data_IF_840577698348
#
_entry.id   IF_840577698348
#
_cell.length_a   1.000
_cell.length_b   1.000
_cell.length_c   1.000
_cell.angle_alpha   90.00
_cell.angle_beta   90.00
_cell.angle_gamma   90.00
#
_symmetry.space_group_name_H-M   'P 1'
#
loop_
_entity.id
_entity.type
_entity.pdbx_description
1 polymer ?
#
# COMPACT_ATOMS: atom_id res chain seq x y z
N UNK A 1 25.95 -10.74 14.39
CA UNK A 1 25.59 -9.68 15.67
C UNK A 1 24.40 -8.98 15.80
N UNK A 2 23.60 -9.01 17.28
CA UNK A 2 22.36 -8.41 17.57
C UNK A 2 22.95 -6.87 16.83
N UNK A 3 22.03 -6.33 16.60
CA UNK A 3 21.87 -4.93 15.75
C UNK A 3 21.36 -4.12 17.28
N UNK A 4 22.25 -2.80 17.46
CA UNK A 4 21.76 -1.93 18.49
C UNK A 4 20.90 -1.09 18.03
N UNK A 5 19.98 -0.63 18.77
CA UNK A 5 19.05 1.00 18.01
C UNK A 5 18.68 1.63 19.48
N UNK A 6 19.24 3.11 19.02
CA UNK A 6 19.11 4.32 20.37
C UNK A 6 17.44 3.89 20.51
N UNK A 7 17.77 4.27 21.94
CA UNK A 7 15.58 4.63 22.57
C UNK A 7 15.30 5.37 21.94
N UNK A 8 15.92 6.24 21.77
CA UNK A 8 14.98 7.59 20.89
C UNK A 8 14.38 7.42 19.49
N UNK A 9 15.13 6.77 18.80
CA UNK A 9 14.56 6.11 17.40
C UNK A 9 13.63 4.55 17.25
N UNK A 10 13.67 4.37 18.81
CA UNK A 10 12.70 3.03 18.94
C UNK A 10 11.42 3.67 18.98
N UNK A 11 11.10 4.97 19.64
CA UNK A 11 10.29 5.48 19.92
C UNK A 11 9.61 6.18 19.14
N UNK A 12 10.25 6.47 17.76
CA UNK A 12 9.59 6.80 16.56
C UNK A 12 9.20 5.82 15.50
N UNK A 13 10.11 4.64 15.74
CA UNK A 13 9.44 3.49 15.00
C UNK A 13 8.35 3.10 15.78
N UNK A 14 8.14 2.68 17.06
CA UNK A 14 6.49 2.47 17.97
C UNK A 14 5.67 3.51 17.42
N UNK A 15 5.95 4.70 17.46
CA UNK A 15 5.32 5.72 17.02
C UNK A 15 4.57 5.39 15.06
N UNK A 16 5.38 4.97 14.19
CA UNK A 16 5.19 4.28 12.91
C UNK A 16 4.50 3.30 12.91
N UNK A 17 4.68 2.34 13.67
CA UNK A 17 4.15 0.76 13.64
C UNK A 17 2.67 1.30 14.52
N UNK A 18 2.83 1.84 15.09
CA UNK A 18 1.00 2.48 16.09
C UNK A 18 0.10 2.91 14.74
N UNK A 19 0.75 4.28 14.31
CA UNK A 19 0.10 4.74 13.20
C UNK A 19 -0.64 4.55 11.89
N UNK A 20 0.88 2.81 11.67
CA UNK A 20 0.40 2.12 10.49
C UNK A 20 -0.92 0.67 11.55
N UNK A 21 -0.43 0.56 12.35
CA UNK A 21 -1.50 -0.25 13.19
C UNK A 21 -3.22 0.07 13.46
N UNK A 22 -3.30 1.26 13.44
CA UNK A 22 -4.51 1.87 13.35
C UNK A 22 -4.91 2.71 12.21
N UNK A 23 -4.06 2.40 11.47
CA UNK A 23 -4.80 2.70 9.97
C UNK A 23 -5.51 1.30 9.36
N UNK A 24 -4.85 0.24 9.59
CA UNK A 24 -5.23 -0.90 9.19
C UNK A 24 -6.11 -1.68 10.26
N UNK A 25 -6.67 -1.27 11.31
CA UNK A 25 -7.02 -1.82 12.36
C UNK A 25 -8.47 -1.82 11.94
N UNK A 26 -9.20 -2.95 11.77
CA UNK A 26 -10.53 -3.86 10.83
C UNK A 26 -10.78 -3.75 12.34
N UNK A 27 -12.49 -2.88 12.49
CA UNK A 27 -13.26 -2.98 13.85
C UNK A 27 -13.67 -4.44 13.88
N UNK A 28 -13.73 -4.89 15.13
CA UNK A 28 -14.85 -6.26 15.38
C UNK A 28 -15.48 -6.70 14.32
N UNK A 29 -16.50 -5.74 14.86
CA UNK A 29 -17.89 -6.14 13.63
C UNK A 29 -17.39 -6.69 11.82
N UNK A 30 -16.36 -5.86 11.63
CA UNK A 30 -15.47 -5.82 10.14
C UNK A 30 -15.31 -7.88 10.45
N UNK A 31 -14.61 -7.84 11.26
CA UNK A 31 -13.89 -8.89 11.17
C UNK A 31 -14.40 -10.51 11.44
N UNK A 32 -15.79 -10.02 12.05
CA UNK A 32 -17.03 -11.39 12.03
C UNK A 32 -17.70 -11.36 11.18
N UNK A 33 -18.06 -10.16 10.11
CA UNK A 33 -18.79 -9.83 9.13
C UNK A 33 -17.89 -10.46 7.80
N UNK A 34 -16.17 -10.66 7.83
CA UNK A 34 -15.53 -11.14 6.86
C UNK A 34 -15.01 -12.98 7.26
N UNK A 35 -15.22 -13.13 8.58
CA UNK A 35 -15.08 -14.42 8.83
C UNK A 35 -16.78 -15.20 8.20
N UNK A 36 -17.25 -14.69 8.55
CA UNK A 36 -19.07 -14.88 7.89
C UNK A 36 -18.84 -15.07 6.35
N UNK A 37 -18.22 -14.34 5.76
CA UNK A 37 -18.27 -13.96 3.72
C UNK A 37 -17.52 -15.17 4.13
N UNK A 38 -16.14 -15.45 4.62
CA UNK A 38 -15.89 -17.05 4.33
C UNK A 38 -16.40 -18.45 4.58
N UNK A 39 -17.03 -18.90 5.68
CA UNK A 39 -17.81 -19.98 5.63
C UNK A 39 -18.59 -19.65 4.86
N UNK A 40 -19.95 -19.27 4.18
CA UNK A 40 -20.35 -18.75 2.86
C UNK A 40 -19.63 -19.20 1.78
N UNK A 41 -18.69 -18.57 1.64
CA UNK A 41 -18.19 -18.52 0.42
C UNK A 41 -17.38 -20.26 0.26
N UNK A 42 -17.19 -20.69 0.89
CA UNK A 42 -16.82 -22.57 1.18
C UNK A 42 -17.55 -23.38 1.71
N UNK A 43 -18.85 -22.59 2.55
CA UNK A 43 -20.15 -23.89 1.77
C UNK A 43 -20.40 -24.40 0.85
N UNK A 44 -20.87 -23.20 0.68
CA UNK A 44 -21.38 -23.50 -1.11
C UNK A 44 -20.65 -24.91 -2.15
N UNK A 45 -19.20 -24.94 -2.52
CA UNK A 45 -18.93 -26.15 -3.29
C UNK A 45 -19.26 -27.27 -2.23
N UNK A 46 -19.11 -27.04 -0.87
CA UNK A 46 -19.05 -28.48 0.06
C UNK A 46 -20.35 -28.70 -0.38
N UNK A 47 -21.71 -28.23 0.27
CA UNK A 47 -23.40 -28.22 0.10
C UNK A 47 -23.38 -29.38 -1.43
N UNK A 48 -22.74 -28.13 -2.40
CA UNK A 48 -23.00 -28.90 -3.58
C UNK A 48 -22.29 -30.16 -4.00
N UNK A 49 -21.02 -30.59 -3.25
CA UNK A 49 -20.43 -31.97 -3.22
C UNK A 49 -21.42 -33.21 -2.38
N UNK A 50 -21.92 -32.47 -1.58
CA UNK A 50 -22.88 -33.43 -0.23
C UNK A 50 -23.99 -33.68 -1.09
N UNK A 51 -25.03 -32.72 -1.89
CA UNK A 51 -25.78 -33.05 -2.73
C UNK A 51 -25.60 -33.94 -3.69
N UNK A 52 -24.72 -34.03 -4.63
CA UNK A 52 -24.16 -34.59 -5.34
C UNK A 52 -24.33 -36.42 -4.87
N UNK A 53 -23.54 -36.33 -3.50
CA UNK A 53 -22.77 -37.66 -2.61
C UNK A 53 -24.68 -38.37 -2.35
N UNK A 54 -25.07 -37.22 -1.55
CA UNK A 54 -27.06 -37.48 -0.95
C UNK A 54 -27.61 -38.32 -2.22
N UNK A 55 -27.45 -37.40 -3.49
CA UNK A 55 -28.63 -37.76 -4.69
C UNK A 55 -27.85 -39.34 -5.23
N UNK A 56 -26.39 -39.69 -5.52
CA UNK A 56 -25.85 -41.33 -5.55
C UNK A 56 -26.43 -41.95 -4.53
N UNK A 57 -26.72 -41.91 -3.48
CA UNK A 57 -26.77 -42.91 -2.53
C UNK A 57 -28.53 -43.30 -2.15
N UNK A 58 -29.26 -42.28 -2.86
CA UNK A 58 -30.48 -41.94 -3.03
C UNK A 58 -31.08 -41.51 -1.50
N UNK A 59 -30.79 -41.02 -0.81
CA UNK A 59 -30.85 -40.34 0.37
C UNK A 59 -31.59 -39.00 0.33
N UNK A 60 -33.24 -38.86 -0.20
CA UNK A 60 -33.60 -38.31 -0.78
C UNK A 60 -33.36 -36.67 0.65
N UNK A 61 -34.11 -37.31 1.79
CA UNK A 61 -33.68 -35.97 2.91
C UNK A 61 -32.26 -35.59 2.95
N UNK A 62 -31.15 -35.90 3.02
CA UNK A 62 -29.89 -35.71 3.02
C UNK A 62 -29.61 -34.61 1.59
N UNK A 63 -30.05 -34.57 0.58
CA UNK A 63 -29.70 -34.57 -0.37
C UNK A 63 -31.11 -32.81 -0.81
N UNK A 64 -32.19 -32.58 0.29
CA UNK A 64 -32.74 -31.87 0.05
C UNK A 64 -32.04 -30.53 1.59
N UNK A 65 -31.52 -31.36 2.72
CA UNK A 65 -30.72 -30.35 3.33
C UNK A 65 -29.40 -30.17 3.09
N UNK A 66 -29.26 -30.42 1.90
CA UNK A 66 -27.66 -30.34 1.31
C UNK A 66 -28.07 -28.96 0.31
N UNK A 67 -29.29 -29.13 -0.60
CA UNK A 67 -29.78 -27.80 -1.51
C UNK A 67 -30.41 -26.65 -0.46
N UNK A 68 -30.57 -27.07 0.40
CA UNK A 68 -31.14 -25.98 1.96
C UNK A 68 -29.87 -25.00 2.29
N UNK A 69 -28.85 -25.96 2.25
CA UNK A 69 -27.83 -25.40 2.61
C UNK A 69 -26.99 -24.48 1.77
N UNK A 70 -27.41 -24.70 1.07
CA UNK A 70 -26.58 -24.21 -0.81
C UNK A 70 -27.38 -23.19 -0.87
N UNK A 71 -28.32 -22.84 -0.87
CA UNK A 71 -29.49 -21.72 -0.68
C UNK A 71 -29.35 -20.86 0.25
N UNK A 72 -29.29 -21.48 1.25
CA UNK A 72 -28.84 -20.50 2.58
C UNK A 72 -27.66 -19.60 2.04
N UNK A 73 -26.57 -20.36 1.98
CA UNK A 73 -25.26 -20.22 1.49
C UNK A 73 -25.45 -18.97 0.20
N UNK A 74 -25.89 -18.95 -0.55
CA UNK A 74 -25.49 -18.11 -1.77
C UNK A 74 -26.68 -16.99 -1.30
N UNK A 75 -27.92 -16.94 -0.27
CA UNK A 75 -28.55 -15.52 0.31
C UNK A 75 -27.50 -14.69 0.96
N UNK A 76 -26.69 -15.76 1.92
CA UNK A 76 -26.02 -15.02 2.78
C UNK A 76 -24.65 -14.43 2.26
N UNK A 77 -24.44 -15.18 0.71
CA UNK A 77 -23.60 -14.15 0.17
C UNK A 77 -23.84 -12.92 -0.30
N UNK A 78 -24.89 -12.55 -0.95
CA UNK A 78 -25.77 -11.47 -1.81
C UNK A 78 -26.01 -10.68 -0.85
N UNK A 79 -25.96 -10.90 0.88
CA UNK A 79 -25.93 -10.23 1.94
C UNK A 79 -24.96 -9.70 2.37
N UNK A 80 -23.58 -10.49 2.54
CA UNK A 80 -22.35 -10.26 2.72
C UNK A 80 -21.49 -9.49 2.28
N UNK A 81 -21.48 -9.48 0.76
CA UNK A 81 -20.80 -9.04 -0.28
C UNK A 81 -21.22 -7.12 0.00
N UNK A 82 -22.30 -6.99 -0.07
CA UNK A 82 -22.54 -5.29 -0.13
C UNK A 82 -22.17 -4.87 1.20
N UNK A 83 -21.98 -5.59 2.42
CA UNK A 83 -21.58 -5.36 3.66
C UNK A 83 -19.59 -4.97 3.78
N UNK A 84 -18.97 -6.01 2.87
CA UNK A 84 -18.02 -6.26 2.77
C UNK A 84 -17.60 -5.11 1.97
N UNK A 85 -18.14 -4.13 0.65
CA UNK A 85 -17.68 -3.78 -0.26
C UNK A 85 -16.79 -2.42 0.19
N UNK A 86 -17.16 -1.57 1.54
CA UNK A 86 -16.14 -0.95 1.49
C UNK A 86 -14.78 -1.48 1.33
N UNK A 87 -14.74 -2.65 2.10
CA UNK A 87 -13.45 -3.18 2.21
C UNK A 87 -12.78 -3.55 0.79
N UNK A 88 -13.78 -4.13 0.19
CA UNK A 88 -13.25 -4.54 -1.13
C UNK A 88 -12.83 -3.13 -2.19
N UNK A 89 -13.35 -1.64 -1.87
CA UNK A 89 -12.81 -0.84 -2.94
C UNK A 89 -11.47 -0.65 -1.98
N UNK A 90 -11.21 -0.68 -0.94
CA UNK A 90 -9.69 -0.45 0.12
C UNK A 90 -8.71 -1.05 -0.39
N UNK A 91 -9.08 -2.05 -0.80
CA UNK A 91 -8.19 -3.73 -1.22
C UNK A 91 -8.26 -3.20 -2.61
N UNK A 92 -8.61 -2.80 -3.58
CA UNK A 92 -8.67 -2.90 -4.95
C UNK A 92 -7.96 -1.80 -5.31
N UNK A 93 -8.32 -0.28 -4.67
CA UNK A 93 -7.76 0.87 -4.96
C UNK A 93 -6.57 0.98 -4.49
N UNK A 94 -6.28 0.13 -3.34
CA UNK A 94 -4.11 0.31 -2.93
C UNK A 94 -4.01 -0.86 -4.43
N UNK A 95 -4.18 -2.05 -4.20
CA UNK A 95 -3.71 -2.92 -5.19
C UNK A 95 -3.56 -1.82 -7.04
N UNK A 96 -4.66 -1.28 -7.04
CA UNK A 96 -4.45 -0.47 -8.13
C UNK A 96 -3.91 0.90 -8.35
N UNK A 97 -3.12 1.28 -7.71
CA UNK A 97 -2.19 2.27 -7.06
C UNK A 97 -1.06 1.50 -6.89
N UNK A 98 -0.51 0.44 -6.24
CA UNK A 98 0.63 -0.21 -6.13
C UNK A 98 0.77 -0.55 -7.74
N UNK A 99 0.16 -1.19 -8.78
CA UNK A 99 0.42 -1.19 -9.67
C UNK A 99 0.58 -0.15 -10.51
N UNK A 100 0.27 0.81 -10.32
CA UNK A 100 0.70 1.92 -10.98
C UNK A 100 1.88 2.94 -11.03
N UNK A 101 2.40 2.44 -9.77
CA UNK A 101 3.85 2.98 -9.12
C UNK A 101 4.98 2.44 -9.40
N UNK A 102 4.51 1.15 -9.90
CA UNK A 102 5.71 0.08 -10.25
C UNK A 102 6.05 -0.54 -8.83
N UNK A 103 5.51 -0.21 -7.85
CA UNK A 103 6.01 -0.84 -6.24
C UNK A 103 5.92 -2.41 -5.97
N UNK A 104 5.54 -2.67 -7.05
CA UNK A 104 4.70 -4.36 -6.77
C UNK A 104 5.78 -5.25 -7.14
N UNK A 105 6.87 -4.58 -8.77
CA UNK A 105 7.46 -5.22 -8.88
C UNK A 105 8.86 -5.78 -8.25
N UNK A 106 9.23 -5.43 -6.57
CA UNK A 106 9.82 -5.94 -6.14
C UNK A 106 9.85 -6.91 -5.14
N UNK A 107 7.89 -6.92 -4.74
CA UNK A 107 8.06 -7.29 -3.85
C UNK A 107 7.37 -9.08 -4.77
N UNK A 108 6.84 -8.96 -5.44
CA UNK A 108 6.11 -9.68 -6.15
C UNK A 108 7.38 -10.75 -6.81
N UNK A 109 8.88 -10.36 -7.10
CA UNK A 109 9.73 -11.02 -7.16
C UNK A 109 10.65 -11.72 -5.65
N UNK A 110 10.27 -11.05 -4.91
CA UNK A 110 10.86 -11.73 -3.24
C UNK A 110 9.65 -12.79 -2.84
N UNK A 111 8.43 -12.64 -2.93
CA UNK A 111 7.86 -14.09 -2.35
C UNK A 111 7.92 -14.91 -4.11
N UNK A 112 8.67 -15.94 -3.95
CA UNK A 112 8.57 -17.03 -5.22
C UNK A 112 7.56 -17.24 -6.11
N UNK A 113 7.95 -17.49 -6.79
CA UNK A 113 6.65 -17.69 -8.27
C UNK A 113 5.27 -18.54 -7.68
N UNK A 114 4.33 -17.45 -7.23
CA UNK A 114 3.15 -17.42 -7.00
C UNK A 114 2.03 -18.11 -8.36
N UNK A 115 2.62 -18.54 -9.08
CA UNK A 115 2.38 -19.06 -10.39
C UNK A 115 1.16 -19.76 -10.31
N UNK A 116 0.43 -20.66 -9.24
CA UNK A 116 -0.24 -21.36 -9.30
C UNK A 116 -1.82 -20.66 -9.35
N UNK A 117 -2.08 -19.21 -9.15
CA UNK A 117 -3.26 -18.29 -9.33
C UNK A 117 -3.90 -18.67 -10.51
N UNK A 118 -3.58 -18.85 -11.80
CA UNK A 118 -3.82 -19.13 -13.36
C UNK A 118 -4.34 -20.54 -13.59
N UNK A 119 -3.51 -21.55 -13.01
CA UNK A 119 -4.04 -22.95 -12.68
C UNK A 119 -5.52 -23.55 -12.11
N UNK A 120 -5.32 -22.92 -10.70
CA UNK A 120 -7.14 -22.65 -10.46
C UNK A 120 -8.05 -22.26 -10.95
N UNK A 121 -7.70 -21.39 -11.87
CA UNK A 121 -8.84 -20.83 -12.86
C UNK A 121 -9.07 -21.75 -13.36
N UNK A 122 -8.21 -22.31 -14.09
CA UNK A 122 -8.22 -23.23 -15.11
C UNK A 122 -9.00 -24.70 -14.69
N UNK A 123 -8.68 -25.06 -13.46
CA UNK A 123 -9.14 -26.28 -12.61
C UNK A 123 -10.69 -25.50 -12.78
N UNK A 124 -11.26 -24.90 -12.11
CA UNK A 124 -12.37 -24.16 -11.82
C UNK A 124 -13.21 -24.17 -13.06
N UNK A 125 -12.47 -23.81 -14.19
CA UNK A 125 -13.20 -23.06 -15.61
C UNK A 125 -13.66 -24.59 -16.02
N UNK A 126 -12.60 -25.53 -15.68
CA UNK A 126 -12.68 -27.56 -16.20
C UNK A 126 -13.80 -27.81 -15.45
N UNK A 127 -14.03 -27.17 -14.09
CA UNK A 127 -15.17 -28.33 -13.41
C UNK A 127 -16.46 -27.80 -13.68
N UNK A 128 -16.38 -26.27 -13.78
CA UNK A 128 -17.37 -25.58 -14.52
C UNK A 128 -18.16 -25.92 -15.62
N UNK A 129 -17.36 -26.39 -16.44
CA UNK A 129 -17.32 -26.76 -18.13
C UNK A 129 -18.13 -28.53 -17.73
N UNK A 130 -17.28 -29.38 -16.59
CA UNK A 130 -17.83 -30.52 -16.51
C UNK A 130 -19.17 -30.64 -15.72
N UNK A 131 -19.53 -29.50 -14.74
CA UNK A 131 -20.79 -29.35 -14.15
C UNK A 131 -22.27 -29.01 -15.39
N UNK A 132 -21.75 -27.93 -16.20
CA UNK A 132 -22.43 -27.62 -17.50
C UNK A 132 -22.56 -28.85 -18.32
N UNK A 133 -21.71 -29.74 -18.38
CA UNK A 133 -22.22 -31.03 -19.07
C UNK A 133 -23.13 -31.58 -18.87
N UNK A 134 -23.20 -32.00 -17.38
CA UNK A 134 -23.74 -33.07 -16.54
C UNK A 134 -25.33 -32.57 -16.26
N UNK A 135 -25.15 -30.96 -16.47
CA UNK A 135 -26.79 -30.66 -16.16
C UNK A 135 -27.31 -30.57 -17.63
N UNK A 136 -26.62 -30.75 -18.59
CA UNK A 136 -27.21 -30.50 -20.00
C UNK A 136 -27.37 -32.10 -20.53
N UNK A 137 -27.00 -33.00 -19.83
CA UNK A 137 -27.39 -34.48 -19.97
C UNK A 137 -28.61 -34.47 -19.16
N UNK A 138 -28.65 -34.02 -17.88
CA UNK A 138 -29.41 -34.35 -17.17
C UNK A 138 -30.50 -33.60 -17.11
N UNK A 139 -31.00 -32.67 -17.97
CA UNK A 139 -32.24 -31.36 -18.39
C UNK A 139 -32.31 -32.17 -19.69
N UNK A 140 -32.13 -32.74 -20.78
CA UNK A 140 -32.20 -33.30 -21.78
C UNK A 140 -32.56 -34.41 -21.64
N UNK A 141 -32.93 -35.42 -20.14
CA UNK A 141 -33.69 -36.26 -19.81
C UNK A 141 -34.91 -36.18 -19.48
N UNK A 142 -34.97 -34.55 -19.16
CA UNK A 142 -36.11 -34.45 -17.84
C UNK A 142 -36.98 -33.50 -19.30
N UNK A 143 -37.83 -33.83 -19.39
CA UNK A 143 -38.73 -33.05 -20.30
C UNK A 143 -39.62 -31.92 -19.59
N UNK A 144 -39.05 -30.79 -19.59
CA UNK A 144 -39.22 -29.39 -18.48
C UNK A 144 -38.73 -28.02 -19.30
N UNK A 145 -39.77 -27.16 -18.62
CA UNK A 145 -39.84 -25.69 -18.79
C UNK A 145 -38.57 -25.14 -19.33
N UNK A 146 -38.35 -24.64 -20.17
CA UNK A 146 -36.70 -23.92 -20.61
C UNK A 146 -35.99 -22.53 -20.30
N UNK A 147 -37.24 -21.63 -18.86
CA UNK A 147 -36.50 -20.63 -18.39
C UNK A 147 -35.84 -21.54 -17.51
N UNK A 148 -36.46 -21.87 -16.48
CA UNK A 148 -35.75 -22.73 -15.36
C UNK A 148 -34.51 -23.35 -15.45
N UNK A 149 -34.33 -24.24 -16.69
CA UNK A 149 -33.08 -24.39 -17.47
C UNK A 149 -32.23 -23.12 -17.74
N UNK A 150 -32.27 -22.04 -18.28
CA UNK A 150 -31.53 -20.74 -18.34
C UNK A 150 -31.03 -20.15 -17.41
N UNK A 151 -31.97 -20.30 -16.36
CA UNK A 151 -31.57 -19.66 -15.16
C UNK A 151 -30.50 -20.76 -14.54
N UNK A 152 -31.12 -21.85 -14.26
CA UNK A 152 -30.12 -22.98 -14.18
C UNK A 152 -28.25 -22.75 -14.92
N UNK A 153 -28.79 -23.03 -16.11
CA UNK A 153 -27.12 -22.66 -16.63
C UNK A 153 -26.65 -21.40 -16.16
N UNK A 154 -26.89 -20.53 -16.06
CA UNK A 154 -26.47 -19.29 -15.86
C UNK A 154 -25.80 -19.12 -14.10
N UNK A 155 -26.59 -19.78 -13.28
CA UNK A 155 -26.18 -19.91 -11.80
C UNK A 155 -24.93 -20.87 -12.16
N UNK A 156 -25.04 -22.28 -12.65
CA UNK A 156 -24.05 -23.07 -12.44
C UNK A 156 -22.92 -22.33 -13.46
N UNK A 157 -22.85 -21.41 -14.07
CA UNK A 157 -21.75 -20.76 -15.32
C UNK A 157 -20.85 -19.75 -13.86
N UNK A 158 -22.00 -19.14 -13.46
CA UNK A 158 -21.59 -17.60 -12.98
C UNK A 158 -21.05 -18.02 -11.25
N UNK A 159 -21.74 -18.92 -10.95
CA UNK A 159 -21.17 -19.13 -9.53
C UNK A 159 -19.80 -19.69 -9.11
N UNK A 160 -19.42 -20.71 -9.60
CA UNK A 160 -18.03 -20.45 -9.72
C UNK A 160 -16.78 -19.10 -9.69
N UNK A 161 -17.24 -18.41 -10.95
CA UNK A 161 -16.47 -17.31 -11.24
C UNK A 161 -16.75 -16.56 -10.45
N UNK A 162 -17.91 -16.13 -9.73
CA UNK A 162 -17.78 -15.72 -8.29
C UNK A 162 -17.54 -15.60 -7.35
N UNK A 163 -17.34 -17.24 -7.01
CA UNK A 163 -16.62 -17.95 -5.81
C UNK A 163 -15.55 -17.86 -5.92
N UNK A 164 -14.85 -17.99 -7.20
CA UNK A 164 -13.02 -17.44 -7.57
C UNK A 164 -13.22 -16.14 -7.04
N UNK A 165 -13.79 -15.36 -8.02
CA UNK A 165 -13.43 -13.83 -7.21
C UNK A 165 -13.36 -13.62 -6.29
N UNK A 166 -14.34 -14.24 -4.99
CA UNK A 166 -14.74 -13.50 -4.46
C UNK A 166 -13.38 -14.55 -3.23
N UNK A 167 -13.20 -15.25 -3.43
CA UNK A 167 -12.02 -16.44 -3.16
C UNK A 167 -10.58 -15.45 -3.00
N UNK A 168 -10.58 -15.13 -4.40
CA UNK A 168 -9.29 -14.84 -4.52
C UNK A 168 -9.05 -12.88 -3.81
N UNK A 169 -10.01 -12.49 -3.18
CA UNK A 169 -9.86 -11.30 -2.84
C UNK A 169 -10.08 -11.91 -0.98
N UNK A 170 -10.50 -13.11 -1.03
CA UNK A 170 -10.36 -13.36 0.68
C UNK A 170 -8.72 -13.82 0.78
N UNK A 171 -8.04 -14.46 -0.02
CA UNK A 171 -6.95 -14.38 -0.04
C UNK A 171 -5.80 -13.40 0.49
N UNK A 172 -6.16 -12.24 -0.74
CA UNK A 172 -5.53 -10.82 -0.31
C UNK A 172 -5.81 -10.00 0.78
N UNK A 173 -7.32 -9.97 1.32
CA UNK A 173 -7.49 -9.74 2.75
C UNK A 173 -7.24 -10.47 3.90
N UNK A 174 -7.19 -11.86 3.45
CA UNK A 174 -5.98 -12.50 4.48
C UNK A 174 -5.01 -12.37 4.64
N UNK A 175 -4.21 -11.79 3.87
CA UNK A 175 -2.48 -11.66 3.76
C UNK A 175 -2.92 -10.20 4.47
N UNK A 176 -3.36 -9.33 4.64
CA UNK A 176 -3.69 -8.15 5.33
C UNK A 176 -3.99 -8.48 6.79
N UNK A 177 -4.80 -9.55 7.12
CA UNK A 177 -4.98 -9.63 8.82
C UNK A 177 -3.94 -10.09 9.12
N UNK A 178 -2.97 -11.18 8.28
CA UNK A 178 -1.49 -11.61 8.79
C UNK A 178 -0.97 -10.28 8.86
N UNK A 179 -0.54 -9.75 8.27
CA UNK A 179 0.24 -8.51 8.21
C UNK A 179 -0.44 -7.79 9.66
N UNK A 180 -1.59 -7.44 10.07
CA UNK A 180 -1.60 -7.12 11.25
C UNK A 180 -1.51 -7.52 12.96
N UNK A 181 -1.65 -8.93 12.52
CA UNK A 181 -0.96 -9.87 13.91
C UNK A 181 0.59 -9.95 13.95
N UNK A 182 0.93 -10.15 12.98
CA UNK A 182 2.73 -9.37 12.43
C UNK A 182 2.75 -8.56 13.07
N UNK A 183 2.47 -7.07 12.75
CA UNK A 183 2.62 -5.94 13.50
C UNK A 183 2.03 -5.76 14.69
N UNK A 184 1.00 -6.51 15.04
CA UNK A 184 0.79 -6.89 17.06
C UNK A 184 1.79 -7.54 17.62
N UNK A 185 2.09 -8.15 17.02
CA UNK A 185 3.56 -9.26 17.67
C UNK A 185 5.21 -8.33 17.87
N UNK A 186 5.01 -7.95 16.33
CA UNK A 186 6.32 -6.63 16.29
C UNK A 186 6.19 -5.54 17.77
N UNK A 187 5.06 -4.82 17.26
CA UNK A 187 5.05 -4.14 18.77
C UNK A 187 5.03 -4.54 19.90
N UNK A 188 4.50 -5.49 20.49
CA UNK A 188 4.75 -6.31 21.79
C UNK A 188 6.08 -6.53 22.39
N UNK A 189 6.66 -7.36 20.71
CA UNK A 189 8.44 -7.69 21.54
C UNK A 189 8.77 -6.16 22.00
N UNK A 190 8.65 -5.29 20.68
CA UNK A 190 9.39 -3.95 21.38
C UNK A 190 9.02 -3.08 22.06
N UNK A 191 7.47 -3.05 22.39
CA UNK A 191 7.70 -2.70 24.11
C UNK A 191 7.88 -3.24 24.83
N UNK A 192 8.01 -4.36 25.06
CA UNK A 192 8.34 -5.24 25.82
C UNK A 192 9.89 -5.05 26.63
N UNK A 193 10.91 -5.33 25.29
CA UNK A 193 12.36 -4.68 25.26
C UNK A 193 12.50 -3.55 25.70
N UNK A 194 11.64 -2.43 25.00
CA UNK A 194 11.83 -0.69 25.29
C UNK A 194 11.66 -1.05 27.10
N UNK A 195 10.93 -1.72 27.76
CA UNK A 195 10.55 -1.58 29.06
C UNK A 195 11.99 -2.25 29.88
N UNK A 196 12.25 -3.13 29.15
CA UNK A 196 13.40 -3.85 29.95
C UNK A 196 14.66 -3.31 29.64
N UNK A 197 14.91 -2.27 28.51
CA UNK A 197 15.89 -1.48 28.70
C UNK A 197 15.76 -0.32 29.57
N UNK A 198 14.36 0.03 29.75
CA UNK A 198 14.28 1.18 30.62
C UNK A 198 14.13 1.10 32.12
N UNK A 199 14.05 -0.28 32.47
CA UNK A 199 14.52 -0.69 33.74
C UNK A 199 16.14 -0.37 33.85
N UNK A 200 17.05 -1.72 32.71
CA UNK A 200 18.61 -1.80 33.02
C UNK A 200 18.71 0.36 32.94
N UNK A 201 18.07 0.81 32.45
CA UNK A 201 18.64 2.42 32.38
C UNK A 201 19.99 2.55 31.19
N UNK A 202 19.26 1.55 30.08
CA UNK A 202 20.61 1.13 28.78
C UNK A 202 20.20 2.01 27.50
N UNK A 203 20.89 2.96 27.23
CA UNK A 203 20.70 4.01 26.17
C UNK A 203 20.24 2.96 24.73
N UNK A 204 20.53 1.74 24.38
CA UNK A 204 20.48 0.55 23.43
C UNK A 204 19.90 -0.20 23.43
N UNK A 205 19.05 -0.56 22.84
CA UNK A 205 18.12 -2.02 22.80
C UNK A 205 18.89 -2.78 21.82
N UNK A 206 18.57 -3.97 22.31
CA UNK A 206 18.83 -5.24 21.23
C UNK A 206 17.80 -5.87 20.37
N UNK A 207 17.76 -5.55 19.06
CA UNK A 207 17.17 -6.67 18.35
C UNK A 207 17.67 -7.61 17.68
N UNK A 208 16.34 -8.46 17.22
CA UNK A 208 16.77 -9.14 17.06
C UNK A 208 17.40 -9.24 15.39
N UNK A 209 17.89 -10.02 14.65
CA UNK A 209 18.24 -9.76 13.29
C UNK A 209 16.59 -9.69 12.75
N UNK A 210 15.49 -10.66 13.13
CA UNK A 210 14.47 -11.02 12.27
C UNK A 210 13.79 -9.34 12.68
N UNK A 211 13.68 -8.96 13.68
CA UNK A 211 13.12 -7.87 14.15
C UNK A 211 13.75 -6.38 13.60
N UNK A 212 14.91 -6.43 13.04
CA UNK A 212 15.67 -5.45 12.84
C UNK A 212 15.28 -5.66 11.25
N UNK A 213 15.17 -6.46 10.82
CA UNK A 213 14.88 -6.75 9.07
C UNK A 213 13.13 -6.13 8.54
N UNK A 214 12.31 -6.80 9.23
CA UNK A 214 11.39 -6.15 9.62
C UNK A 214 10.93 -4.90 9.90
N UNK A 215 11.44 -4.21 10.65
CA UNK A 215 11.37 -2.73 10.96
C UNK A 215 12.24 -1.81 9.85
N UNK A 216 13.10 -2.22 9.28
CA UNK A 216 13.74 -1.77 7.67
C UNK A 216 12.52 -1.86 7.03
N UNK A 217 11.85 -3.14 6.70
CA UNK A 217 11.12 -3.27 5.47
C UNK A 217 9.74 -1.87 5.64
N UNK A 218 9.39 -2.25 7.13
CA UNK A 218 8.53 -0.87 7.80
C UNK A 218 8.71 0.37 7.05
N UNK A 219 9.83 0.87 7.59
CA UNK A 219 10.78 1.76 7.17
C UNK A 219 10.46 2.18 6.11
N UNK A 220 11.06 1.08 4.79
CA UNK A 220 10.87 1.52 3.50
C UNK A 220 10.07 1.48 3.40
N UNK A 221 8.85 1.09 3.68
CA UNK A 221 6.94 1.21 3.15
C UNK A 221 6.66 2.24 3.48
N UNK A 222 6.86 3.12 5.09
CA UNK A 222 6.64 3.85 4.77
C UNK A 222 7.30 5.61 4.53
N UNK A 223 8.22 5.21 3.76
CA UNK A 223 9.11 6.14 2.93
C UNK A 223 8.68 6.14 1.47
N UNK A 224 8.31 4.59 1.23
CA UNK A 224 7.69 4.78 -0.14
C UNK A 224 6.00 5.17 -0.18
N UNK A 225 5.04 4.99 1.05
CA UNK A 225 4.03 5.43 0.79
C UNK A 225 4.18 7.34 1.05
N UNK A 226 5.18 7.52 1.49
CA UNK A 226 5.11 9.09 2.37
C UNK A 226 5.35 9.85 0.45
N UNK A 227 6.70 8.67 -0.17
CA UNK A 227 6.94 9.37 -1.63
C UNK A 227 5.90 9.76 -2.45
N UNK A 228 4.99 8.11 -2.57
CA UNK A 228 3.68 8.27 -3.32
C UNK A 228 2.68 9.52 -3.16
N UNK A 229 2.40 9.74 -1.66
CA UNK A 229 1.26 10.38 -1.13
C UNK A 229 1.88 11.89 -1.90
N UNK A 230 3.40 12.43 -1.44
CA UNK A 230 4.14 13.82 -2.18
C UNK A 230 3.71 13.44 -3.25
N UNK A 231 4.01 12.64 -4.14
CA UNK A 231 3.91 12.76 -6.26
C UNK A 231 2.30 13.03 -6.62
N UNK A 232 1.20 12.41 -5.19
CA UNK A 232 0.11 12.44 -5.51
C UNK A 232 -0.81 13.62 -5.75
N UNK A 233 -0.11 14.08 -3.78
CA UNK A 233 -0.50 15.55 -3.67
C UNK A 233 0.60 16.83 -4.73
N UNK A 234 1.56 16.60 -5.28
CA UNK A 234 1.85 17.43 -6.92
C UNK A 234 1.06 16.92 -7.92
N UNK A 235 0.29 16.01 -7.93
CA UNK A 235 0.05 15.86 -9.37
C UNK A 235 -1.85 16.28 -9.15
N UNK A 236 -1.84 16.56 -7.71
CA UNK A 236 -3.40 16.79 -7.46
C UNK A 236 -3.35 18.47 -7.79
N UNK A 237 -2.74 19.39 -7.97
CA UNK A 237 -2.64 20.97 -8.00
C UNK A 237 -3.30 21.12 -6.40
N UNK A 238 -3.58 20.81 -5.26
CA UNK A 238 -3.98 21.44 -4.17
C UNK A 238 -2.31 22.34 -3.61
N UNK A 239 -1.59 21.77 -4.23
CA UNK A 239 -0.38 22.66 -3.27
C UNK A 239 0.31 22.47 -4.89
N UNK A 240 0.81 24.22 -5.84
CA UNK A 240 1.80 24.06 -6.63
C UNK A 240 3.29 23.92 -6.25
N UNK A 241 3.58 22.62 -5.90
CA UNK A 241 4.37 22.91 -5.22
C UNK A 241 5.56 22.05 -6.52
N UNK A 242 6.84 23.25 -6.54
CA UNK A 242 8.04 22.56 -7.63
C UNK A 242 8.73 21.79 -7.36
N UNK A 243 8.83 20.93 -8.37
CA UNK A 243 9.64 19.72 -8.67
C UNK A 243 11.42 20.23 -8.47
N UNK A 244 12.25 20.07 -7.65
CA UNK A 244 13.60 20.57 -7.49
C UNK A 244 14.68 19.22 -7.77
N UNK A 245 15.40 20.00 -8.53
CA UNK A 245 16.60 19.13 -8.91
C UNK A 245 17.85 20.31 -8.55
N UNK A 246 18.66 19.02 -7.92
CA UNK A 246 20.09 19.78 -7.43
C UNK A 246 21.04 19.21 -8.77
N UNK A 247 21.86 20.16 -9.47
CA UNK A 247 22.94 19.78 -10.44
C UNK A 247 23.81 19.31 -9.33
N UNK A 248 24.95 18.38 -9.73
CA UNK A 248 26.20 17.69 -9.22
C UNK A 248 27.03 18.71 -9.14
N UNK A 249 27.41 19.59 -9.96
CA UNK A 249 27.91 20.62 -8.94
C UNK A 249 27.63 21.21 -7.79
N UNK A 250 26.26 21.90 -7.72
CA UNK A 250 26.08 22.36 -6.53
C UNK A 250 25.70 21.42 -5.41
N UNK A 251 25.70 20.34 -5.80
CA UNK A 251 26.01 19.23 -4.29
C UNK A 251 27.06 18.96 -3.75
N UNK A 252 28.37 19.37 -4.83
CA UNK A 252 29.78 19.32 -4.44
C UNK A 252 29.76 20.16 -3.49
N UNK A 253 29.31 21.80 -4.15
CA UNK A 253 29.38 22.72 -3.37
C UNK A 253 29.02 23.00 -2.03
N UNK A 254 27.71 22.63 -1.75
CA UNK A 254 26.80 21.88 -0.61
C UNK A 254 27.31 21.51 0.34
N UNK A 255 28.38 20.00 -0.42
CA UNK A 255 29.16 19.46 0.97
C UNK A 255 30.82 20.02 1.23
N UNK A 256 31.20 21.19 0.61
CA UNK A 256 32.11 21.97 0.87
C UNK A 256 32.13 23.31 1.99
N UNK A 257 30.49 23.64 2.18
CA UNK A 257 30.10 23.93 3.30
C UNK A 257 30.33 23.39 4.69
N UNK A 258 30.60 24.33 5.63
CA UNK A 258 30.28 23.70 7.07
C UNK A 258 28.59 23.33 7.21
N UNK A 259 28.41 22.73 8.63
CA UNK A 259 26.91 21.75 8.54
C UNK A 259 25.92 23.07 8.89
N UNK A 260 25.95 24.41 9.42
CA UNK A 260 25.22 24.86 9.48
C UNK A 260 24.63 25.47 8.61
N UNK A 261 25.24 26.24 7.55
CA UNK A 261 25.24 26.74 6.62
C UNK A 261 24.49 25.79 5.40
N UNK A 262 25.16 25.13 5.53
CA UNK A 262 24.15 23.23 4.70
C UNK A 262 23.18 23.35 5.03
N UNK A 263 22.61 23.32 6.52
CA UNK A 263 21.14 23.00 7.08
C UNK A 263 20.27 24.93 6.11
N UNK A 264 20.73 25.94 6.64
CA UNK A 264 20.03 26.86 5.76
C UNK A 264 19.84 26.76 4.70
N UNK A 265 21.01 26.58 3.80
CA UNK A 265 20.69 25.98 2.36
C UNK A 265 19.81 25.24 2.10
N UNK A 266 19.38 24.02 2.83
CA UNK A 266 18.36 22.85 2.51
C UNK A 266 17.32 23.29 3.10
N UNK A 267 16.84 24.34 3.92
CA UNK A 267 16.14 25.05 4.26
C UNK A 267 15.52 25.90 3.17
N UNK A 268 15.99 27.22 2.37
CA UNK A 268 15.45 27.83 1.43
C UNK A 268 15.63 26.90 0.43
N UNK A 269 16.33 25.96 0.12
CA UNK A 269 15.62 24.98 -1.09
C UNK A 269 14.19 24.45 -0.83
N UNK A 270 13.67 24.37 0.44
CA UNK A 270 12.77 23.28 0.70
C UNK A 270 11.97 24.17 0.57
N UNK A 271 11.56 26.08 0.79
CA UNK A 271 11.01 26.95 0.71
C UNK A 271 10.52 27.34 -0.91
N UNK A 272 11.77 27.27 -1.67
CA UNK A 272 11.90 27.60 -2.93
C UNK A 272 10.51 26.52 -4.03
N UNK A 273 10.28 25.30 -2.92
CA UNK A 273 9.49 24.06 -3.98
C UNK A 273 7.72 24.40 -3.35
N UNK A 274 7.78 25.54 -2.96
CA UNK A 274 6.63 26.17 -2.23
C UNK A 274 6.31 27.52 -3.04
N UNK A 275 7.11 28.09 -2.86
CA UNK A 275 7.59 30.06 -3.21
C UNK A 275 8.11 30.06 -4.05
N UNK A 276 8.16 29.58 -5.53
CA UNK A 276 9.23 29.56 -6.84
C UNK A 276 10.02 30.87 -6.76
N UNK A 277 9.42 32.36 -6.81
CA UNK A 277 9.54 32.98 -6.81
C UNK A 277 9.70 34.30 -5.39
N UNK A 278 10.26 33.62 -4.30
CA UNK A 278 10.12 34.57 -3.42
C UNK A 278 10.79 36.11 -3.30
N UNK A 279 10.42 37.41 -2.71
CA UNK A 279 10.58 38.65 -2.65
C UNK A 279 11.93 39.01 -2.65
N UNK A 280 12.70 38.52 -2.18
CA UNK A 280 14.50 38.00 -2.11
C UNK A 280 15.12 37.43 -3.50
N UNK A 281 14.26 36.66 -4.50
CA UNK A 281 15.17 36.57 -5.74
C UNK A 281 15.19 37.60 -6.88
N UNK A 282 16.17 37.49 -7.18
CA UNK A 282 16.66 38.39 -8.27
C UNK A 282 16.94 37.79 -9.76
N UNK A 283 15.94 38.43 -10.41
CA UNK A 283 16.34 37.10 -11.61
C UNK A 283 17.22 37.74 -12.37
N UNK A 284 18.17 37.16 -13.43
CA UNK A 284 19.08 37.60 -14.25
C UNK A 284 19.08 37.98 -15.29
N UNK A 285 19.06 39.08 -15.92
CA UNK A 285 18.91 39.98 -17.11
C UNK A 285 19.31 39.01 -18.44
N UNK A 286 17.89 38.81 -18.89
CA UNK A 286 18.20 37.87 -20.48
C UNK A 286 18.11 36.59 -20.14
N UNK A 287 17.99 36.15 -19.03
CA UNK A 287 17.74 34.94 -18.74
C UNK A 287 17.27 34.18 -17.67
N UNK A 288 16.43 32.65 -17.73
CA UNK A 288 15.45 32.11 -16.73
C UNK A 288 16.33 31.69 -15.24
N UNK A 289 17.50 32.26 -15.45
CA UNK A 289 18.21 32.31 -13.63
C UNK A 289 17.67 33.16 -12.90
N UNK A 290 18.09 32.70 -11.70
CA UNK A 290 17.11 33.60 -10.61
C UNK A 290 18.34 33.11 -9.24
N UNK A 291 18.75 34.22 -8.26
CA UNK A 291 19.88 34.39 -7.45
C UNK A 291 18.68 34.82 -6.29
N UNK A 292 19.16 33.71 -5.64
CA UNK A 292 18.43 34.24 -3.79
C UNK A 292 19.73 34.23 -2.77
N UNK A 293 19.87 35.22 -2.10
CA UNK A 293 20.41 35.27 -0.78
C UNK A 293 19.72 34.15 0.25
N UNK A 294 20.93 33.65 0.44
CA UNK A 294 20.45 32.53 1.63
C UNK A 294 20.59 33.75 3.02
N UNK A 295 19.20 33.26 3.97
CA UNK A 295 19.84 34.25 5.35
C UNK A 295 20.04 33.93 6.08
N UNK A 296 20.92 34.55 7.09
CA UNK A 296 22.07 34.27 8.03
C UNK A 296 23.65 33.88 7.50
N UNK A 297 23.73 33.43 5.98
CA UNK A 297 25.08 33.14 5.81
C UNK A 297 25.67 34.07 4.41
N UNK A 298 26.60 34.04 4.19
CA UNK A 298 27.18 34.55 2.88
C UNK A 298 26.64 34.41 1.13
N UNK A 299 25.90 33.35 1.54
CA UNK A 299 26.06 32.38 0.13
C UNK A 299 24.76 33.02 -0.67
N UNK A 300 24.99 32.83 -1.70
CA UNK A 300 23.40 33.03 -2.86
C UNK A 300 23.37 31.53 -3.77
N UNK A 301 22.08 31.51 -3.93
CA UNK A 301 21.97 30.21 -4.16
C UNK A 301 21.56 30.86 -5.58
N UNK A 302 21.50 29.99 -6.85
CA UNK A 302 21.60 30.21 -8.34
C UNK A 302 20.78 29.12 -8.48
N UNK A 303 19.43 28.95 -9.22
CA UNK A 303 18.76 28.48 -9.63
C UNK A 303 17.77 28.66 -11.23
N UNK A 304 17.33 27.79 -12.06
CA UNK A 304 16.51 28.10 -13.13
C UNK A 304 15.42 27.75 -12.67
N UNK A 305 14.28 28.35 -13.40
CA UNK A 305 12.78 27.98 -13.42
C UNK A 305 12.22 27.77 -14.14
N UNK A 306 11.43 26.28 -14.53
CA UNK A 306 10.85 26.32 -15.61
C UNK A 306 9.02 25.89 -15.35
N UNK A 307 8.71 27.45 -15.53
CA UNK A 307 6.86 27.20 -15.08
C UNK A 307 6.11 25.91 -15.87
N UNK A 308 6.95 26.05 -17.44
CA UNK A 308 5.83 24.77 -18.01
C UNK A 308 5.88 23.55 -17.47
N UNK A 309 7.39 23.56 -16.67
CA UNK A 309 7.33 21.77 -16.23
C UNK A 309 7.19 22.19 -14.57
N UNK A 310 6.71 22.92 -14.31
CA UNK A 310 6.91 23.17 -12.76
C UNK A 310 8.20 22.49 -12.12
N UNK A 311 9.46 23.15 -12.99
CA UNK A 311 10.20 22.63 -12.83
C UNK A 311 11.21 23.48 -11.84
N UNK A 312 12.04 23.46 -10.71
CA UNK A 312 13.24 24.39 -10.09
C UNK A 312 14.21 23.63 -10.57
N UNK A 313 15.61 23.79 -10.79
CA UNK A 313 16.79 23.05 -11.16
C UNK A 313 18.02 24.55 -10.29
N UNK A 314 18.41 23.66 -9.21
CA UNK A 314 19.47 24.43 -8.33
C UNK A 314 20.59 24.09 -9.10
N UNK A 315 21.21 25.34 -9.35
CA UNK A 315 22.46 25.30 -10.37
C UNK A 315 23.80 25.24 -9.64
N UNK A 316 23.81 26.39 -8.76
CA UNK A 316 25.13 26.46 -7.94
C UNK A 316 24.98 27.06 -6.39
N UNK A 317 25.33 27.19 -5.89
CA UNK A 317 25.83 28.22 -4.68
C UNK A 317 27.35 28.88 -4.35
N UNK A 318 27.34 30.16 -4.46
CA UNK A 318 28.04 31.24 -4.71
C UNK A 318 28.47 32.29 -3.38
N UNK A 319 29.38 32.48 -3.15
CA UNK A 319 29.98 33.44 -1.81
C UNK A 319 29.44 35.21 -2.54
N UNK A 320 28.61 35.53 -2.06
CA UNK A 320 28.00 37.13 -2.06
C UNK A 320 29.22 37.48 -1.26
N UNK A 321 30.47 37.59 -2.62
CA UNK A 321 31.35 38.68 -2.36
C UNK A 321 31.35 40.20 -2.29
N UNK A 322 29.94 40.38 -2.71
CA UNK A 322 29.92 41.94 -2.76
C UNK A 322 29.44 42.43 -1.50
N UNK A 323 28.46 42.00 -0.57
CA UNK A 323 28.25 42.40 1.27
C UNK A 323 29.69 42.31 1.61
N UNK A 324 30.67 41.84 1.27
CA UNK A 324 31.99 42.24 1.93
C UNK A 324 32.48 43.34 1.94
N UNK A 325 32.46 43.99 0.32
CA UNK A 325 32.34 44.87 -0.03
C UNK A 325 32.03 46.43 0.07
N UNK A 326 30.89 46.39 0.24
CA UNK A 326 30.06 47.08 1.10
C UNK A 326 29.65 47.57 2.83
N UNK A 327 30.10 46.32 3.12
CA UNK A 327 30.41 46.30 4.66
C UNK A 327 32.03 47.10 5.07
N UNK A 328 32.53 46.74 4.13
CA UNK A 328 34.01 47.44 4.51
C UNK A 328 34.10 49.26 4.50
N UNK A 329 33.05 49.41 3.74
CA UNK A 329 32.73 51.17 3.30
C UNK A 329 32.39 51.97 4.11
N UNK A 330 31.44 51.23 5.18
CA UNK A 330 30.65 52.05 6.57
C UNK A 330 31.78 51.66 7.91
N UNK A 331 32.80 51.50 7.69
CA UNK A 331 33.97 51.58 8.54
C UNK A 331 34.72 52.46 8.04
#
# INVERSE_FOLDING_TARGET
MPQRVETAHLDSLLRAVQVEHEKARLSRYKRVVFALLQIAVYAIPTCAVLAVLAAIIDSGGAALLAVGGMTLAILSLFLLVPLNLPLFRTVWRRHRLARRLDLLTGEEDAAGPRRRGSRGLWYLLGATVLILVLVIWYERSAEGEGWFAFVSYFLIILLPAVVYLISRYLSRANARLALLEDLDRLRASLSERQEEAKKADERFVPLSQVEAERLAALESDVISEARVQAISNARSGRSRSYTIFKATAFRDQLNAVDSRTRFEVESVIQDLGRDPRPERARREDGSDRWHLAVPGTSHELSYELREDLQRITVLALRSDERRHAEASRDE
#
